data_IF_538330267529
#
_entry.id   IF_538330267529
#
_cell.length_a   1.000
_cell.length_b   1.000
_cell.length_c   1.000
_cell.angle_alpha   90.00
_cell.angle_beta   90.00
_cell.angle_gamma   90.00
#
_symmetry.space_group_name_H-M   'P 1'
#
loop_
_entity.id
_entity.type
_entity.pdbx_description
1 polymer ?
#
# COMPACT_ATOMS: atom_id res chain seq x y z
N UNK A 1 1.08 24.20 -6.95
CA UNK A 1 2.10 23.42 -7.78
C UNK A 1 2.98 22.08 -7.00
N UNK A 2 3.12 21.13 -6.21
CA UNK A 2 4.11 20.78 -5.73
C UNK A 2 5.29 20.91 -6.14
N UNK A 3 5.89 20.64 -7.38
CA UNK A 3 6.87 20.89 -7.86
C UNK A 3 7.42 22.20 -7.67
N UNK A 4 6.83 23.30 -7.49
CA UNK A 4 7.20 24.84 -7.25
C UNK A 4 7.05 25.45 -5.74
N UNK A 5 5.87 24.66 -5.10
CA UNK A 5 5.77 25.65 -3.80
C UNK A 5 6.29 24.44 -2.38
N UNK A 6 6.73 23.34 -3.06
CA UNK A 6 7.04 22.54 -1.67
C UNK A 6 8.57 22.21 -1.93
N UNK A 7 9.68 21.73 -1.29
CA UNK A 7 11.00 21.34 -1.45
C UNK A 7 10.20 19.82 -0.97
N UNK A 8 10.44 19.01 -1.77
CA UNK A 8 9.99 17.22 -1.49
C UNK A 8 11.48 16.37 -1.28
N UNK A 9 11.89 16.20 0.09
CA UNK A 9 12.93 15.40 0.45
C UNK A 9 12.63 14.12 0.46
N UNK A 10 13.81 13.04 0.28
CA UNK A 10 13.64 11.69 0.02
C UNK A 10 14.41 11.15 1.62
N UNK A 11 13.48 10.91 2.48
CA UNK A 11 14.05 10.78 3.94
C UNK A 11 14.00 9.56 4.13
N UNK A 12 13.92 8.38 3.25
CA UNK A 12 13.93 6.72 3.09
C UNK A 12 12.86 6.28 4.23
N UNK A 13 12.34 5.13 4.62
CA UNK A 13 11.28 4.25 4.91
C UNK A 13 10.30 4.92 6.28
N UNK A 14 8.81 5.01 6.56
CA UNK A 14 8.15 5.22 7.52
C UNK A 14 9.14 5.58 8.89
N UNK A 15 9.62 4.38 9.05
CA UNK A 15 10.19 5.17 10.42
C UNK A 15 10.97 5.81 10.59
N UNK A 16 12.17 6.19 9.59
CA UNK A 16 12.53 7.53 9.39
C UNK A 16 11.56 8.42 9.11
N UNK A 17 10.69 8.48 8.20
CA UNK A 17 9.52 9.79 8.15
C UNK A 17 9.49 10.28 9.20
N UNK A 18 9.27 9.14 10.23
CA UNK A 18 8.92 10.03 11.49
C UNK A 18 9.86 10.64 12.49
N UNK A 19 11.01 10.01 12.24
CA UNK A 19 11.86 10.60 12.76
C UNK A 19 12.47 12.12 12.33
N UNK A 20 11.83 12.15 10.82
CA UNK A 20 12.54 13.36 9.95
C UNK A 20 11.25 14.57 10.82
N UNK A 21 9.67 14.15 10.54
CA UNK A 21 9.09 15.21 11.06
C UNK A 21 8.88 15.32 12.74
N UNK A 22 9.59 14.52 13.45
CA UNK A 22 9.73 14.79 14.86
C UNK A 22 10.91 15.82 15.02
N UNK A 23 12.24 15.79 14.48
CA UNK A 23 13.31 16.49 14.60
C UNK A 23 13.18 17.72 13.49
N UNK A 24 11.93 18.62 13.34
CA UNK A 24 11.64 19.20 12.06
C UNK A 24 12.36 19.20 10.52
N UNK A 25 12.76 18.36 10.55
CA UNK A 25 13.45 18.31 8.81
C UNK A 25 12.97 18.26 8.00
N UNK A 26 11.43 17.56 8.43
CA UNK A 26 10.63 17.84 7.30
C UNK A 26 9.37 18.29 7.81
N UNK A 27 8.12 19.40 7.03
CA UNK A 27 7.23 19.91 8.02
C UNK A 27 5.97 19.07 8.06
N UNK A 28 5.74 18.46 6.79
CA UNK A 28 4.98 17.22 6.73
C UNK A 28 5.74 16.11 5.97
N UNK A 29 4.49 14.66 6.05
CA UNK A 29 5.24 13.63 5.68
C UNK A 29 4.02 12.53 5.18
N UNK A 30 4.07 11.64 4.70
CA UNK A 30 2.93 10.62 4.24
C UNK A 30 3.32 9.49 4.67
N UNK A 31 2.49 8.64 5.91
CA UNK A 31 2.88 7.85 6.83
C UNK A 31 1.24 6.51 6.11
N UNK A 32 2.18 5.35 6.76
CA UNK A 32 0.81 4.68 7.20
C UNK A 32 -0.38 5.06 8.21
N UNK A 33 -1.08 4.32 8.18
CA UNK A 33 -2.58 4.44 9.25
C UNK A 33 -1.94 4.13 10.68
N UNK A 34 -0.94 3.37 11.10
CA UNK A 34 -0.66 3.16 12.43
C UNK A 34 0.29 4.05 12.60
N UNK A 35 1.35 4.47 11.89
CA UNK A 35 2.54 5.61 12.01
C UNK A 35 1.51 6.91 12.26
N UNK A 36 0.29 6.93 11.57
CA UNK A 36 -0.08 8.15 11.39
C UNK A 36 -1.15 8.24 12.96
N UNK A 37 -1.44 7.59 13.25
CA UNK A 37 -1.64 7.56 14.74
C UNK A 37 -0.74 7.93 16.11
N UNK A 38 0.37 7.38 15.69
CA UNK A 38 1.86 7.69 16.15
C UNK A 38 1.97 9.00 16.35
N UNK A 39 2.20 9.64 15.02
CA UNK A 39 2.23 10.71 14.80
C UNK A 39 0.97 12.09 15.84
N UNK A 40 -0.48 11.56 15.72
CA UNK A 40 -1.46 12.21 16.43
C UNK A 40 -1.07 12.57 17.89
N UNK A 41 -0.48 11.32 18.25
CA UNK A 41 -0.16 11.04 19.91
C UNK A 41 0.94 12.28 20.06
N UNK A 42 1.63 12.66 19.31
CA UNK A 42 3.13 13.15 19.18
C UNK A 42 2.61 14.52 18.72
N UNK A 43 1.12 14.74 18.63
CA UNK A 43 0.55 16.81 18.60
C UNK A 43 0.69 17.07 17.21
N UNK A 44 0.97 15.91 16.31
CA UNK A 44 0.61 16.20 14.47
C UNK A 44 -0.44 16.21 14.18
N UNK A 45 -0.84 16.72 13.16
CA UNK A 45 -2.50 16.61 12.36
C UNK A 45 -2.51 15.95 11.13
N UNK A 46 -3.27 14.99 10.82
CA UNK A 46 -4.12 14.70 9.31
C UNK A 46 -4.68 15.27 8.61
N UNK A 47 -3.74 15.75 7.52
CA UNK A 47 -3.93 17.25 6.82
C UNK A 47 -4.80 16.14 5.76
N UNK A 48 -4.94 14.93 5.14
CA UNK A 48 -5.30 14.38 4.45
C UNK A 48 -5.72 13.03 4.22
N UNK A 49 -6.66 12.28 3.92
CA UNK A 49 -6.66 10.34 4.32
C UNK A 49 -7.03 10.00 2.52
N UNK A 50 -6.30 9.27 2.22
CA UNK A 50 -7.00 9.09 1.06
C UNK A 50 -7.76 7.92 0.77
N UNK A 51 -8.00 7.06 2.04
CA UNK A 51 -9.35 6.29 2.21
C UNK A 51 -10.36 6.77 2.12
N UNK A 52 -10.67 8.04 3.34
CA UNK A 52 -11.76 8.77 3.08
C UNK A 52 -12.29 9.31 2.45
N UNK A 53 -10.93 9.70 1.43
CA UNK A 53 -11.50 10.33 0.12
C UNK A 53 -11.89 9.51 -0.62
N UNK A 54 -11.83 8.18 -0.70
CA UNK A 54 -12.64 7.41 -1.65
C UNK A 54 -11.19 7.23 -2.78
N UNK A 55 -10.25 7.57 -2.82
CA UNK A 55 -8.91 7.58 -3.40
C UNK A 55 -8.12 6.02 -3.61
N UNK A 56 -8.75 5.51 -4.78
CA UNK A 56 -8.02 3.71 -5.56
C UNK A 56 -6.71 3.96 -5.58
N UNK A 57 -5.53 3.40 -4.56
CA UNK A 57 -4.31 3.77 -5.39
C UNK A 57 -3.76 2.24 -5.44
N UNK A 58 -3.30 1.72 -6.42
CA UNK A 58 -3.19 0.40 -6.35
C UNK A 58 -1.33 0.52 -5.77
N UNK A 59 -0.76 0.45 -4.79
CA UNK A 59 -0.16 0.62 -3.94
C UNK A 59 0.64 -0.27 -3.79
N UNK A 60 0.70 -2.32 -3.33
CA UNK A 60 1.23 -3.24 -3.56
C UNK A 60 0.50 -4.49 -4.58
N UNK A 61 1.45 -5.20 -5.13
CA UNK A 61 0.84 -6.38 -5.94
C UNK A 61 1.81 -6.99 -5.98
N UNK A 62 1.59 -8.59 -6.41
CA UNK A 62 2.54 -9.20 -6.82
C UNK A 62 2.94 -9.44 -7.99
N UNK A 63 4.21 -9.10 -8.64
CA UNK A 63 4.59 -9.05 -10.00
C UNK A 63 6.01 -9.89 -10.55
N UNK A 64 5.30 -10.55 -11.54
CA UNK A 64 6.49 -11.50 -12.18
C UNK A 64 6.77 -11.31 -13.69
N UNK A 65 7.83 -12.06 -13.73
CA UNK A 65 8.30 -12.23 -15.58
C UNK A 65 7.38 -12.66 -16.50
N UNK A 66 7.53 -12.59 -17.18
CA UNK A 66 6.23 -12.63 -18.37
C UNK A 66 6.70 -14.37 -18.78
N UNK A 67 8.47 -14.52 -19.29
CA UNK A 67 8.77 -15.46 -19.08
C UNK A 67 8.55 -16.50 -18.18
N UNK A 68 9.01 -16.08 -16.63
CA UNK A 68 8.49 -16.67 -15.83
C UNK A 68 7.02 -17.16 -15.41
N UNK A 69 6.18 -16.43 -15.87
CA UNK A 69 4.50 -16.98 -15.93
C UNK A 69 4.35 -18.41 -17.00
N UNK A 70 5.12 -17.64 -17.85
CA UNK A 70 4.84 -19.58 -19.38
C UNK A 70 5.24 -20.55 -18.68
N UNK A 71 6.97 -20.30 -18.07
CA UNK A 71 7.32 -21.34 -18.20
C UNK A 71 6.87 -22.30 -16.33
N UNK A 72 6.41 -21.60 -15.86
CA UNK A 72 6.54 -21.85 -14.14
C UNK A 72 4.73 -21.82 -13.36
N UNK A 73 3.73 -21.67 -14.47
CA UNK A 73 2.48 -21.67 -14.37
C UNK A 73 1.80 -21.68 -13.37
N UNK A 74 1.56 -23.02 -12.83
CA UNK A 74 1.44 -23.92 -11.57
C UNK A 74 2.09 -23.16 -10.88
N UNK A 75 3.00 -23.22 -10.46
CA UNK A 75 3.92 -22.43 -9.58
C UNK A 75 3.28 -20.90 -9.09
N UNK A 76 3.14 -19.98 -9.94
CA UNK A 76 2.59 -18.77 -10.09
C UNK A 76 0.63 -19.04 -9.87
N UNK A 77 -0.10 -20.11 -9.88
CA UNK A 77 -1.19 -20.19 -9.49
C UNK A 77 -1.13 -20.34 -8.21
N UNK A 78 -0.26 -21.10 -7.89
CA UNK A 78 -0.30 -21.77 -6.29
C UNK A 78 0.19 -20.44 -5.70
N UNK A 79 0.76 -19.64 -6.00
CA UNK A 79 1.26 -18.50 -5.01
C UNK A 79 0.41 -17.32 -5.03
N UNK A 80 -0.40 -17.67 -6.27
CA UNK A 80 -1.78 -16.55 -5.72
C UNK A 80 -3.08 -17.32 -5.61
N UNK A 81 -2.88 -18.45 -5.25
CA UNK A 81 -3.71 -19.06 -4.40
C UNK A 81 -3.51 -18.83 -2.86
N UNK A 82 -2.52 -19.08 -2.25
CA UNK A 82 -2.07 -19.22 -1.15
C UNK A 82 -2.19 -17.79 -0.65
N UNK A 83 -1.42 -16.60 -1.50
CA UNK A 83 -1.50 -15.35 -1.01
C UNK A 83 -2.65 -14.89 -0.84
N UNK A 84 -3.41 -15.39 -2.18
CA UNK A 84 -5.37 -14.11 -1.62
C UNK A 84 -6.33 -15.59 -0.29
N UNK A 85 -5.49 -16.75 -0.65
CA UNK A 85 -5.76 -17.38 1.00
C UNK A 85 -5.35 -16.62 2.51
N UNK A 86 -4.02 -16.13 2.51
CA UNK A 86 -3.23 -15.46 3.44
C UNK A 86 -4.03 -13.73 3.80
N UNK A 87 -4.66 -13.20 2.61
CA UNK A 87 -5.71 -12.12 2.78
C UNK A 87 -6.72 -12.43 3.62
N UNK A 88 -7.46 -13.69 3.12
CA UNK A 88 -8.86 -13.98 3.66
C UNK A 88 -8.76 -14.94 5.24
N UNK A 89 -7.65 -15.14 5.21
CA UNK A 89 -6.98 -15.39 6.45
C UNK A 89 -7.08 -14.62 7.81
N UNK A 90 -5.91 -13.04 7.68
CA UNK A 90 -5.79 -12.35 7.91
C UNK A 90 -7.17 -11.03 8.28
N UNK A 91 -8.20 -11.14 7.07
CA UNK A 91 -9.26 -10.24 7.35
C UNK A 91 -10.03 -11.17 8.52
N UNK A 92 -10.14 -12.81 8.76
CA UNK A 92 -10.81 -13.13 9.71
C UNK A 92 -10.50 -13.39 10.93
N UNK A 93 -8.86 -13.28 11.06
CA UNK A 93 -8.33 -13.37 12.52
C UNK A 93 -7.65 -12.65 12.74
N UNK A 94 -9.14 -11.67 13.42
CA UNK A 94 -8.36 -10.07 13.31
C UNK A 94 -7.19 -10.00 15.02
N UNK A 95 -7.67 -11.09 15.88
CA UNK A 95 -6.56 -11.31 17.10
C UNK A 95 -4.97 -11.55 16.50
N UNK A 96 -5.01 -12.31 16.03
CA UNK A 96 -4.04 -13.40 15.82
C UNK A 96 -3.16 -12.14 14.38
N UNK A 97 -4.24 -11.32 13.64
CA UNK A 97 -3.43 -10.56 12.79
C UNK A 97 -3.21 -9.59 13.37
N UNK A 98 -3.48 -8.70 13.99
CA UNK A 98 -3.18 -8.19 15.19
C UNK A 98 -1.38 -8.35 15.89
N UNK A 99 -1.71 -9.18 16.60
CA UNK A 99 -0.67 -9.71 17.06
C UNK A 99 0.77 -9.74 16.34
N UNK A 100 0.40 -10.43 15.20
CA UNK A 100 1.70 -10.80 14.08
C UNK A 100 2.24 -9.46 13.28
N UNK A 101 0.81 -9.05 12.98
CA UNK A 101 1.44 -7.26 12.77
C UNK A 101 2.31 -6.26 13.50
N UNK A 102 1.94 -6.64 15.08
CA UNK A 102 2.89 -5.72 16.03
C UNK A 102 3.95 -6.57 15.87
N UNK A 103 4.69 -7.72 16.07
CA UNK A 103 5.84 -8.42 15.70
C UNK A 103 6.34 -8.24 15.06
N UNK A 104 5.88 -7.90 13.04
CA UNK A 104 6.61 -7.96 12.08
C UNK A 104 6.70 -6.80 12.15
N UNK A 105 6.14 -5.95 12.24
CA UNK A 105 6.10 -4.45 12.32
C UNK A 105 6.53 -3.55 13.07
N UNK A 106 7.44 -4.14 14.70
CA UNK A 106 7.82 -3.77 15.58
C UNK A 106 7.09 -2.44 16.08
N UNK A 107 5.75 -3.27 16.12
CA UNK A 107 4.55 -1.79 16.74
C UNK A 107 4.35 -2.08 18.34
N UNK A 108 4.75 -1.55 19.34
CA UNK A 108 4.39 -1.65 20.56
C UNK A 108 3.17 -1.48 20.91
N UNK A 109 2.61 -0.24 20.28
CA UNK A 109 0.82 0.25 20.93
C UNK A 109 0.19 -0.40 19.58
N UNK A 110 -0.58 -1.17 20.74
CA UNK A 110 -1.66 -2.42 20.04
C UNK A 110 -2.70 -1.49 19.28
N UNK A 111 -3.01 0.03 20.30
CA UNK A 111 -3.83 0.51 19.68
C UNK A 111 -3.81 1.08 18.07
N UNK A 112 -2.11 1.26 17.52
CA UNK A 112 -1.76 1.73 16.17
C UNK A 112 -1.68 0.12 15.45
N UNK A 113 -1.99 -1.15 15.94
CA UNK A 113 -1.84 -1.87 15.06
C UNK A 113 -3.45 -2.07 14.79
N UNK A 114 -3.89 -1.93 15.56
CA UNK A 114 -5.99 -2.29 15.51
C UNK A 114 -6.26 -0.96 14.66
N UNK A 115 -5.84 0.08 14.58
CA UNK A 115 -5.78 1.08 13.18
C UNK A 115 -5.37 0.66 12.09
N UNK A 116 -4.20 -0.18 12.05
CA UNK A 116 -3.37 -0.42 10.97
C UNK A 116 -4.46 -1.66 10.33
N UNK A 117 -5.16 -2.46 11.16
CA UNK A 117 -5.68 -3.63 10.69
C UNK A 117 -7.36 -3.13 10.46
N UNK A 118 -7.65 -2.40 11.17
CA UNK A 118 -9.13 -1.80 10.74
C UNK A 118 -9.11 -1.16 9.13
N UNK A 119 -8.17 -0.52 8.83
CA UNK A 119 -8.01 -0.03 7.35
C UNK A 119 -7.60 -1.04 6.51
N UNK A 120 -7.05 -1.76 7.05
CA UNK A 120 -6.69 -2.97 5.65
C UNK A 120 -8.24 -4.13 5.59
N UNK A 121 -8.85 -3.86 6.50
CA UNK A 121 -9.70 -4.35 6.18
C UNK A 121 -10.86 -3.53 5.03
N UNK A 122 -10.65 -2.02 4.74
CA UNK A 122 -11.21 -1.49 3.88
C UNK A 122 -10.52 -1.34 2.50
N UNK A 123 -9.37 -2.13 2.52
CA UNK A 123 -8.39 -2.05 1.18
C UNK A 123 -7.53 -3.17 0.67
N UNK A 124 -8.24 -3.81 1.20
CA UNK A 124 -7.43 -5.47 1.17
C UNK A 124 -8.80 -6.38 0.18
N UNK A 125 -8.02 -6.59 -1.67
CA UNK A 125 -9.14 -7.09 -1.87
C UNK A 125 -9.07 -8.81 -1.52
N UNK A 126 -10.33 -8.89 -0.78
CA UNK A 126 -10.53 -10.62 -0.49
C UNK A 126 -10.50 -11.67 -1.76
N UNK A 127 -10.80 -11.07 -2.85
CA UNK A 127 -11.24 -11.88 -3.66
C UNK A 127 -10.23 -11.73 -5.11
N UNK A 128 -9.40 -11.16 -4.64
CA UNK A 128 -7.65 -10.54 -5.13
C UNK A 128 -7.75 -9.82 -6.59
N UNK A 129 -9.37 -9.13 -7.04
CA UNK A 129 -9.24 -8.24 -8.00
C UNK A 129 -8.85 -7.32 -7.58
N UNK A 130 -8.59 -6.54 -8.39
CA UNK A 130 -7.20 -5.03 -8.74
C UNK A 130 -8.50 -3.96 -9.35
N UNK A 131 -8.09 -3.22 -8.76
CA UNK A 131 -9.13 -1.68 -8.59
C UNK A 131 -8.37 -1.22 -10.41
N UNK A 132 -9.35 -0.80 -11.51
CA UNK A 132 -9.29 -0.91 -12.72
C UNK A 132 -8.54 0.95 -12.44
N UNK A 133 -9.35 1.87 -11.50
CA UNK A 133 -9.26 3.08 -11.61
C UNK A 133 -8.03 3.38 -10.63
N UNK A 134 -7.62 2.61 -9.98
CA UNK A 134 -6.50 2.74 -9.14
C UNK A 134 -5.19 2.29 -9.87
N UNK A 135 -5.44 1.49 -10.35
CA UNK A 135 -3.79 1.18 -12.15
C UNK A 135 -4.39 2.24 -13.20
N UNK A 136 -4.83 3.20 -13.19
CA UNK A 136 -5.26 4.16 -14.04
C UNK A 136 -4.77 5.90 -13.44
N UNK A 137 -5.29 5.24 -12.10
CA UNK A 137 -4.15 6.79 -11.19
C UNK A 137 -2.52 6.46 -11.33
N UNK A 138 -2.15 4.91 -11.34
CA UNK A 138 -0.88 4.93 -11.36
C UNK A 138 -0.46 4.81 -13.16
N UNK A 139 -0.98 4.47 -13.81
CA UNK A 139 -0.35 4.86 -14.92
C UNK A 139 -0.53 6.48 -15.31
N UNK A 140 -1.46 7.49 -15.07
CA UNK A 140 -0.99 8.86 -15.09
C UNK A 140 -0.12 9.53 -14.30
N UNK A 141 0.20 9.21 -13.23
CA UNK A 141 1.46 9.53 -12.19
C UNK A 141 2.42 9.53 -12.89
N UNK A 142 2.37 8.30 -13.50
CA UNK A 142 4.26 7.75 -14.15
C UNK A 142 3.91 8.31 -15.37
N UNK A 143 3.19 8.68 -16.11
CA UNK A 143 3.39 9.56 -17.71
C UNK A 143 3.80 11.08 -17.20
N UNK A 144 3.36 11.46 -15.93
CA UNK A 144 4.22 12.65 -15.94
C UNK A 144 5.47 12.49 -15.98
N UNK A 145 6.29 11.66 -15.33
CA UNK A 145 8.17 11.31 -15.47
C UNK A 145 7.95 10.54 -17.06
N UNK A 146 7.60 9.87 -17.29
CA UNK A 146 7.54 9.07 -18.64
C UNK A 146 6.54 9.08 -19.56
N UNK A 147 6.70 9.84 -20.63
CA UNK A 147 5.50 9.88 -21.68
C UNK A 147 5.28 8.55 -22.83
N UNK A 148 5.68 7.33 -22.72
CA UNK A 148 5.61 6.11 -22.79
C UNK A 148 4.66 5.52 -21.83
N UNK A 149 4.45 5.81 -20.68
CA UNK A 149 3.12 5.17 -19.29
C UNK A 149 1.78 5.86 -20.52
N UNK A 150 1.53 7.01 -20.59
CA UNK A 150 0.82 6.88 -21.60
C UNK A 150 -0.23 6.02 -22.55
N UNK A 151 0.65 5.55 -23.12
CA UNK A 151 0.53 4.12 -24.26
C UNK A 151 -0.50 3.41 -23.43
N UNK A 152 0.17 3.14 -22.17
CA UNK A 152 -0.41 1.91 -21.16
C UNK A 152 -1.98 1.81 -21.03
N UNK A 153 -2.65 0.59 -20.83
CA UNK A 153 -4.34 0.48 -20.50
C UNK A 153 -3.84 -0.34 -19.14
N UNK A 154 -4.54 -0.19 -18.07
CA UNK A 154 -4.60 -1.07 -16.77
C UNK A 154 -4.54 -2.87 -17.09
N UNK A 155 -5.62 -3.25 -18.18
CA UNK A 155 -5.68 -4.30 -18.74
C UNK A 155 -3.84 -5.37 -19.34
N UNK A 156 -3.20 -4.03 -19.77
CA UNK A 156 -1.65 -4.94 -20.05
C UNK A 156 -1.12 -5.02 -19.34
N UNK A 157 -1.08 -4.77 -18.19
CA UNK A 157 -0.74 -4.53 -16.48
C UNK A 157 -0.72 -5.40 -15.52
N UNK A 158 -1.59 -6.19 -15.43
CA UNK A 158 -2.45 -7.26 -15.10
C UNK A 158 -2.90 -8.73 -15.37
N UNK A 159 -2.98 -9.25 -15.10
CA UNK A 159 -3.34 -10.95 -15.49
C UNK A 159 -3.65 -11.51 -14.77
N UNK A 160 -5.41 -11.00 -14.38
CA UNK A 160 -6.20 -12.38 -13.83
C UNK A 160 -6.78 -13.51 -13.87
N UNK A 161 -5.65 -13.99 -14.92
CA UNK A 161 -5.71 -15.54 -14.76
C UNK A 161 -5.69 -16.14 -13.67
N UNK A 162 -4.36 -16.00 -13.06
CA UNK A 162 -3.83 -16.76 -12.18
C UNK A 162 -4.79 -16.44 -11.00
N UNK A 163 -6.09 -15.75 -10.63
CA UNK A 163 -7.13 -16.14 -10.24
C UNK A 163 -7.37 -17.07 -9.58
N UNK A 164 -8.14 -17.52 -8.22
CA UNK A 164 -8.53 -19.26 -8.64
C UNK A 164 -10.08 -19.27 -8.94
#
# INVERSE_FOLDING_TARGET
>A
NPKRDMQIMQVGGQDARVVALKTGVVDGTVLTPELGLVGRKLGYHTLYDLVEKGIEYLQIGVAARSDYLKSQNDTARRLTRAYLESIRYYVSHREEAIKKSMQLLKIDDRQAAEVGYDYRLKTLPTDGKLSIKGMQLVIDAAAEDDPKAKSLTPQQLFDLSFLP
#
